data_IF_933929398565
#
_entry.id   IF_933929398565
#
_cell.length_a   1.000
_cell.length_b   1.000
_cell.length_c   1.000
_cell.angle_alpha   90.00
_cell.angle_beta   90.00
_cell.angle_gamma   90.00
#
_symmetry.space_group_name_H-M   'P 1'
#
loop_
_entity.id
_entity.type
_entity.pdbx_description
1 polymer ?
#
# COMPACT_ATOMS: atom_id res chain seq x y z
N UNK A 1 17.96 5.70 4.83
CA UNK A 1 18.38 4.49 5.63
C UNK A 1 18.04 3.46 4.64
N UNK A 2 19.12 2.89 3.87
CA UNK A 2 18.92 1.66 3.22
C UNK A 2 18.39 0.55 3.84
N UNK A 3 17.91 -0.11 2.64
CA UNK A 3 17.14 -1.70 2.91
C UNK A 3 18.03 -2.55 3.32
N UNK A 4 18.85 -2.46 2.82
CA UNK A 4 20.47 -3.36 3.19
C UNK A 4 21.00 -2.80 4.14
N UNK A 5 21.12 -1.64 4.93
CA UNK A 5 21.60 -1.75 6.36
C UNK A 5 20.65 -2.32 7.49
N UNK A 6 19.29 -1.90 7.37
CA UNK A 6 18.81 -2.55 8.40
C UNK A 6 18.69 -4.14 8.21
N UNK A 7 18.74 -4.83 7.27
CA UNK A 7 18.84 -6.52 7.16
C UNK A 7 20.27 -6.75 7.43
N UNK A 8 21.11 -6.25 7.70
CA UNK A 8 22.36 -6.56 7.85
C UNK A 8 22.40 -6.55 9.58
N UNK A 9 21.87 -5.32 10.12
CA UNK A 9 21.70 -5.24 11.61
C UNK A 9 20.75 -6.68 11.92
N UNK A 10 19.61 -6.92 11.37
CA UNK A 10 19.04 -7.49 11.37
C UNK A 10 19.51 -9.30 11.80
N UNK A 11 20.19 -9.28 10.74
CA UNK A 11 21.06 -10.69 11.04
C UNK A 11 22.45 -11.15 11.49
N UNK A 12 22.78 -9.22 11.83
CA UNK A 12 23.77 -9.65 13.03
C UNK A 12 22.86 -9.95 14.49
N UNK A 13 21.66 -9.64 14.56
CA UNK A 13 20.77 -9.59 15.73
C UNK A 13 20.32 -11.29 15.74
N UNK A 14 20.09 -11.18 14.64
CA UNK A 14 19.48 -13.03 14.80
C UNK A 14 20.88 -13.98 15.04
N UNK A 15 22.09 -13.71 14.85
CA UNK A 15 23.33 -14.60 14.94
C UNK A 15 23.75 -14.52 16.11
N UNK A 16 23.61 -13.24 16.73
CA UNK A 16 23.55 -13.21 18.38
C UNK A 16 22.62 -13.35 19.46
N UNK A 17 21.83 -13.53 18.97
CA UNK A 17 20.22 -14.09 19.98
C UNK A 17 20.47 -15.38 19.68
N UNK A 18 21.23 -16.11 18.78
CA UNK A 18 20.66 -17.68 18.12
C UNK A 18 19.46 -17.87 17.38
N UNK A 19 18.73 -16.76 16.74
CA UNK A 19 18.06 -17.52 15.92
C UNK A 19 18.00 -17.76 14.62
N UNK A 20 17.31 -18.99 14.20
CA UNK A 20 17.58 -19.37 12.51
C UNK A 20 16.81 -19.14 12.15
N UNK A 21 17.22 -18.77 11.07
CA UNK A 21 15.97 -18.10 9.91
C UNK A 21 16.41 -19.32 8.75
N UNK A 22 15.19 -19.60 8.36
CA UNK A 22 14.58 -20.54 7.41
C UNK A 22 15.18 -19.61 5.99
N UNK A 23 14.87 -18.26 6.18
CA UNK A 23 15.66 -17.31 4.93
C UNK A 23 16.17 -16.11 5.44
N UNK A 24 16.99 -15.99 4.68
CA UNK A 24 17.39 -14.82 4.91
C UNK A 24 17.02 -13.21 5.11
N UNK A 25 15.74 -13.41 3.99
CA UNK A 25 14.89 -12.19 4.09
C UNK A 25 13.96 -11.99 5.35
N UNK A 26 14.13 -13.27 5.81
CA UNK A 26 13.47 -13.03 6.95
C UNK A 26 14.15 -12.70 8.64
N UNK A 27 15.32 -12.13 8.32
CA UNK A 27 16.37 -11.45 9.30
C UNK A 27 15.30 -10.48 10.36
N UNK A 28 15.90 -11.03 11.91
CA UNK A 28 14.65 -10.30 12.49
C UNK A 28 15.62 -10.52 14.18
N UNK A 29 15.06 -9.41 15.16
CA UNK A 29 15.53 -9.09 16.34
C UNK A 29 14.48 -9.16 17.83
N UNK A 30 14.58 -10.07 18.98
CA UNK A 30 13.91 -9.91 20.04
C UNK A 30 12.62 -8.95 20.27
N UNK A 31 11.67 -8.65 20.38
CA UNK A 31 11.35 -7.56 20.86
C UNK A 31 11.69 -6.94 21.39
N UNK A 32 11.64 -5.60 21.90
CA UNK A 32 12.64 -5.09 23.05
C UNK A 32 14.12 -5.24 22.97
N UNK A 33 14.72 -5.44 22.16
CA UNK A 33 16.09 -5.63 22.18
C UNK A 33 16.63 -4.27 21.61
N UNK A 34 17.66 -3.80 21.83
CA UNK A 34 18.46 -2.60 21.32
C UNK A 34 18.30 -2.65 19.59
N UNK A 35 18.65 -4.00 19.39
CA UNK A 35 18.84 -3.49 17.76
C UNK A 35 17.27 -3.90 17.24
N UNK A 36 16.06 -4.17 17.92
CA UNK A 36 14.64 -4.03 17.43
C UNK A 36 14.23 -2.93 17.74
N UNK A 37 14.46 -1.77 19.13
CA UNK A 37 14.52 -0.52 18.97
C UNK A 37 15.04 0.13 17.83
N UNK A 38 15.83 0.35 17.79
CA UNK A 38 16.89 1.12 16.47
C UNK A 38 16.16 0.89 15.79
N UNK A 39 15.73 -0.25 14.92
CA UNK A 39 15.45 -0.48 13.65
C UNK A 39 13.61 0.23 13.53
N UNK A 40 12.59 0.06 14.77
CA UNK A 40 11.85 0.80 14.72
C UNK A 40 11.43 2.31 14.82
N UNK A 41 12.53 3.09 15.40
CA UNK A 41 12.70 4.36 15.60
C UNK A 41 13.25 4.65 13.62
N UNK A 42 14.21 3.88 13.29
CA UNK A 42 14.53 4.36 12.01
C UNK A 42 13.17 4.06 11.00
N UNK A 43 12.75 2.87 11.56
CA UNK A 43 11.01 2.73 10.28
C UNK A 43 10.19 3.73 10.41
N UNK A 44 10.10 4.52 11.97
CA UNK A 44 9.24 5.09 12.27
C UNK A 44 9.57 6.75 11.59
N UNK A 45 10.70 7.10 11.50
CA UNK A 45 11.15 8.13 10.63
C UNK A 45 11.00 8.16 9.23
N UNK A 46 11.30 6.89 8.35
CA UNK A 46 10.77 6.45 7.04
C UNK A 46 9.25 6.31 6.93
N UNK A 47 8.58 5.96 7.55
CA UNK A 47 6.81 6.03 7.94
C UNK A 47 6.33 7.48 7.81
N UNK A 48 7.11 8.08 8.62
CA UNK A 48 6.58 9.97 8.75
C UNK A 48 6.84 10.55 7.29
N UNK A 49 8.24 10.11 6.77
CA UNK A 49 8.91 10.81 5.71
C UNK A 49 7.58 10.52 4.09
N UNK A 50 7.10 9.41 4.60
CA UNK A 50 6.13 9.16 3.12
C UNK A 50 4.89 9.08 3.32
N UNK A 51 4.31 9.72 4.54
CA UNK A 51 3.47 10.26 4.65
C UNK A 51 3.74 12.01 4.52
N UNK A 52 3.93 12.66 4.94
CA UNK A 52 4.68 14.30 4.93
C UNK A 52 5.11 14.16 2.82
N UNK A 53 5.41 13.33 2.10
CA UNK A 53 5.35 13.08 0.85
C UNK A 53 4.95 12.78 0.04
N UNK A 54 3.54 12.12 0.62
CA UNK A 54 2.43 11.98 -0.06
C UNK A 54 1.33 13.36 0.18
N UNK A 55 1.63 13.94 1.36
CA UNK A 55 0.78 15.14 1.88
C UNK A 55 1.35 16.59 1.14
N UNK A 56 2.16 16.65 0.52
CA UNK A 56 3.16 17.85 -0.18
C UNK A 56 2.47 17.22 -1.34
N UNK A 57 2.45 15.80 -2.37
CA UNK A 57 1.72 15.44 -3.32
C UNK A 57 0.37 16.10 -4.01
N UNK A 58 -0.02 15.74 -2.36
CA UNK A 58 -1.78 16.21 -2.72
C UNK A 58 -1.99 17.56 -2.20
N UNK A 59 -1.43 18.06 -1.75
CA UNK A 59 -0.71 19.45 -1.94
C UNK A 59 -0.84 20.52 -3.47
N UNK A 60 0.26 19.74 -4.23
CA UNK A 60 0.47 20.24 -5.17
C UNK A 60 -0.31 19.76 -6.26
N UNK A 61 -0.94 18.44 -6.34
CA UNK A 61 -2.22 18.13 -7.08
C UNK A 61 -3.24 19.49 -6.87
N UNK A 62 -3.77 19.89 -5.43
CA UNK A 62 -4.85 21.01 -5.42
C UNK A 62 -4.29 22.08 -6.18
N UNK A 63 -3.05 22.06 -5.98
CA UNK A 63 -2.83 23.52 -6.51
C UNK A 63 -2.42 23.54 -7.98
N UNK A 64 -2.90 22.20 -8.57
CA UNK A 64 -2.41 22.16 -10.18
C UNK A 64 -4.09 22.52 -10.57
N UNK A 65 -4.81 21.99 -10.09
CA UNK A 65 -6.29 22.30 -10.18
C UNK A 65 -6.99 23.42 -9.78
N UNK A 66 -6.48 24.46 -8.55
CA UNK A 66 -7.16 25.80 -8.81
C UNK A 66 -6.44 26.30 -9.76
N UNK A 67 -5.35 26.33 -10.41
CA UNK A 67 -4.33 26.95 -11.49
C UNK A 67 -5.15 26.76 -12.87
N UNK A 68 -5.42 25.44 -13.18
CA UNK A 68 -6.23 24.89 -14.50
C UNK A 68 -7.80 25.85 -14.30
N UNK A 69 -8.29 25.64 -13.18
CA UNK A 69 -9.49 26.02 -12.93
C UNK A 69 -10.37 27.20 -12.86
N UNK A 70 -8.94 28.34 -12.14
CA UNK A 70 -9.14 29.21 -11.83
C UNK A 70 -9.94 29.39 -10.33
N UNK A 71 -10.16 28.17 -9.75
CA UNK A 71 -11.41 28.23 -8.60
C UNK A 71 -10.42 27.36 -6.95
N UNK A 72 -10.31 27.56 -5.94
CA UNK A 72 -9.90 27.17 -4.76
C UNK A 72 -10.66 25.57 -5.06
N UNK A 73 -9.78 24.92 -4.29
CA UNK A 73 -9.53 23.30 -4.47
C UNK A 73 -10.97 22.82 -3.28
N UNK A 74 -11.28 23.63 -2.58
CA UNK A 74 -12.55 23.20 -1.66
C UNK A 74 -13.71 23.70 -2.37
N UNK A 75 -13.54 24.92 -3.29
CA UNK A 75 -14.94 24.48 -3.90
C UNK A 75 -15.21 23.64 -5.44
N UNK A 76 -13.88 23.27 -5.98
CA UNK A 76 -13.53 22.20 -6.71
C UNK A 76 -14.35 20.75 -6.16
N UNK A 77 -14.29 20.89 -4.51
CA UNK A 77 -14.49 19.62 -4.15
C UNK A 77 -13.12 18.53 -3.92
N UNK A 78 -12.86 19.26 -3.89
CA UNK A 78 -11.04 17.84 -3.83
C UNK A 78 -10.86 17.97 -2.39
N UNK A 79 -11.17 16.37 -1.76
CA UNK A 79 -11.44 15.98 -0.96
C UNK A 79 -10.37 15.06 -0.33
N UNK A 80 -9.54 15.10 0.24
CA UNK A 80 -8.68 13.61 0.97
C UNK A 80 -9.42 12.25 0.96
N UNK A 81 -10.26 11.33 0.94
CA UNK A 81 -10.60 10.43 1.13
C UNK A 81 -9.93 9.66 2.11
N UNK A 82 -9.15 9.07 1.91
CA UNK A 82 -8.41 7.98 3.28
C UNK A 82 -6.87 8.26 2.68
N UNK A 83 -5.91 8.18 3.76
CA UNK A 83 -4.19 7.55 3.29
C UNK A 83 -3.98 6.75 4.55
N UNK A 84 -3.29 5.24 3.16
CA UNK A 84 -3.04 4.18 3.88
C UNK A 84 -1.74 3.94 3.16
N UNK A 85 -1.11 3.23 4.24
CA UNK A 85 0.04 2.51 4.08
C UNK A 85 0.48 1.19 3.67
N UNK A 86 1.49 0.79 3.17
CA UNK A 86 0.92 -0.95 2.50
C UNK A 86 2.72 -1.31 3.09
N UNK A 87 3.32 -0.66 3.41
CA UNK A 87 4.71 -1.10 4.13
C UNK A 87 4.99 -0.19 5.37
N UNK A 88 4.20 -0.95 6.74
CA UNK A 88 4.24 -0.46 7.98
C UNK A 88 4.04 -1.81 8.91
N UNK A 89 4.68 -0.94 10.24
CA UNK A 89 4.97 -1.85 11.30
C UNK A 89 3.94 -1.05 12.64
N UNK A 90 3.42 -1.84 13.13
CA UNK A 90 2.63 -1.55 14.79
C UNK A 90 2.40 -2.32 15.10
N UNK A 91 2.65 -1.86 16.59
CA UNK A 91 1.95 -2.22 17.54
C UNK A 91 0.54 -2.84 17.64
N UNK A 92 0.30 -4.03 17.57
CA UNK A 92 -1.35 -4.04 17.83
C UNK A 92 -1.91 -5.45 18.64
N UNK A 93 -3.30 -5.10 18.98
CA UNK A 93 -4.00 -6.19 19.84
C UNK A 93 -4.80 -7.60 19.28
N UNK A 94 -3.99 -8.35 18.98
CA UNK A 94 -4.86 -9.86 18.48
C UNK A 94 -5.07 -10.57 19.43
N UNK A 95 -6.36 -11.68 18.69
CA UNK A 95 -6.52 -13.22 19.37
C UNK A 95 -5.62 -13.93 18.87
N UNK A 96 -4.87 -14.44 19.64
CA UNK A 96 -3.64 -15.70 18.94
C UNK A 96 -4.09 -16.91 19.75
N UNK A 97 -4.29 -17.93 19.51
CA UNK A 97 -4.29 -18.95 19.89
C UNK A 97 -5.51 -19.08 21.12
N UNK A 98 -6.64 -18.14 21.22
CA UNK A 98 -7.47 -18.31 22.37
C UNK A 98 -7.01 -16.84 23.18
N UNK A 99 -5.96 -16.44 23.12
CA UNK A 99 -5.31 -15.51 23.76
C UNK A 99 -5.18 -13.75 23.24
N UNK A 100 -5.70 -12.58 23.65
CA UNK A 100 -5.46 -11.71 23.80
C UNK A 100 -3.52 -11.32 23.78
N UNK A 101 -3.14 -10.91 22.58
CA UNK A 101 -1.22 -10.78 22.46
C UNK A 101 -1.31 -9.46 22.03
N UNK A 102 -0.44 -8.31 22.31
CA UNK A 102 0.30 -7.43 21.47
C UNK A 102 1.48 -7.77 21.30
N UNK A 103 1.47 -7.64 19.32
CA UNK A 103 2.36 -8.33 18.48
C UNK A 103 2.20 -6.89 17.44
N UNK A 104 3.47 -6.97 17.41
CA UNK A 104 4.61 -6.38 15.97
C UNK A 104 3.75 -6.48 14.85
N UNK A 105 2.83 -6.21 14.29
CA UNK A 105 2.08 -6.39 12.60
C UNK A 105 3.40 -5.93 12.02
N UNK A 106 4.03 -6.52 11.31
CA UNK A 106 4.67 -6.12 9.82
C UNK A 106 3.52 -6.16 8.37
N UNK A 107 3.76 -5.82 7.98
CA UNK A 107 2.86 -4.99 6.35
C UNK A 107 3.58 -5.05 5.63
N UNK A 108 3.93 -5.55 4.38
CA UNK A 108 4.79 -5.27 3.38
C UNK A 108 3.64 -5.73 1.73
N UNK A 109 3.38 -5.02 1.14
CA UNK A 109 2.18 -5.16 0.25
C UNK A 109 0.46 -6.04 0.77
N UNK A 110 0.45 -5.35 1.99
CA UNK A 110 -0.29 -5.70 2.45
C UNK A 110 -1.32 -4.36 3.36
N UNK A 111 -2.15 -3.80 3.04
CA UNK A 111 -3.29 -2.72 3.93
C UNK A 111 -3.53 -3.17 5.00
N UNK A 112 -3.67 -2.62 6.12
CA UNK A 112 -4.57 -2.29 7.22
C UNK A 112 -5.98 -1.99 7.12
N UNK A 113 -6.76 -3.06 7.31
CA UNK A 113 -8.37 -3.75 6.97
C UNK A 113 -8.85 -3.71 8.33
N UNK A 114 -8.71 -3.34 8.89
CA UNK A 114 -9.86 -3.12 10.49
C UNK A 114 -11.52 -2.71 10.39
N UNK A 115 -12.37 -3.37 10.98
CA UNK A 115 -13.74 -3.50 10.89
C UNK A 115 -14.23 -1.84 11.64
N UNK A 116 -14.97 -2.07 11.59
CA UNK A 116 -16.92 -1.30 12.04
C UNK A 116 -16.24 -0.87 13.82
N UNK A 117 -16.39 -0.30 14.61
CA UNK A 117 -16.02 -0.04 15.96
C UNK A 117 -14.98 -0.80 16.07
N UNK A 118 -13.73 -0.64 15.40
CA UNK A 118 -12.25 -1.01 15.89
C UNK A 118 -12.02 0.26 16.44
N UNK A 119 -11.04 0.69 17.45
CA UNK A 119 -10.72 2.08 18.06
C UNK A 119 -9.37 2.48 17.19
N UNK A 120 -9.14 1.73 16.54
CA UNK A 120 -8.25 2.83 15.86
C UNK A 120 -8.30 3.07 14.25
N UNK A 121 -9.85 2.86 14.01
CA UNK A 121 -10.15 3.10 13.05
C UNK A 121 -10.70 4.82 13.35
N UNK A 122 -10.16 5.85 12.28
CA UNK A 122 -10.07 7.20 12.14
C UNK A 122 -12.09 7.48 12.85
N UNK A 123 -12.64 8.46 13.30
CA UNK A 123 -13.72 9.23 13.71
C UNK A 123 -14.91 8.16 12.59
N UNK A 124 -14.03 9.65 11.63
CA UNK A 124 -15.26 9.93 10.25
C UNK A 124 -15.33 8.29 9.80
N UNK A 125 -14.95 7.18 9.85
CA UNK A 125 -14.72 5.49 9.00
C UNK A 125 -15.44 5.18 10.48
N UNK A 126 -15.41 5.30 11.74
CA UNK A 126 -15.44 4.11 12.11
C UNK A 126 -16.66 3.31 12.61
N UNK A 127 -17.67 3.94 11.93
CA UNK A 127 -19.34 3.24 11.93
C UNK A 127 -18.95 2.63 10.65
N UNK A 128 -18.67 2.65 9.91
CA UNK A 128 -18.38 1.60 8.67
C UNK A 128 -17.07 0.82 8.49
N UNK A 129 -16.08 1.23 9.15
CA UNK A 129 -14.84 0.48 8.69
C UNK A 129 -13.98 1.00 7.91
N UNK A 130 -12.39 0.79 8.40
CA UNK A 130 -11.67 1.41 7.45
C UNK A 130 -11.49 1.06 6.28
N UNK A 131 -11.47 2.51 5.55
CA UNK A 131 -10.96 2.38 3.94
C UNK A 131 -9.99 1.48 3.60
N UNK A 132 -10.33 0.81 2.54
CA UNK A 132 -8.78 0.18 2.06
C UNK A 132 -8.90 0.41 0.65
N UNK A 133 -7.73 1.50 -0.17
CA UNK A 133 -7.99 1.15 -1.52
C UNK A 133 -6.38 -0.06 -2.34
N UNK A 134 -7.68 -0.73 -3.23
CA UNK A 134 -6.73 -1.60 -4.11
C UNK A 134 -6.57 -0.99 -5.28
N UNK A 135 -5.32 -0.16 -5.48
CA UNK A 135 -5.29 0.25 -6.74
C UNK A 135 -5.09 -0.88 -8.15
N UNK A 136 -5.53 -0.74 -9.05
CA UNK A 136 -4.86 -1.51 -10.38
C UNK A 136 -3.79 -0.94 -11.15
N UNK A 137 -3.22 -0.98 -12.54
CA UNK A 137 -2.36 -0.24 -13.27
C UNK A 137 -2.46 0.40 -14.17
N UNK A 138 -1.84 1.56 -14.79
CA UNK A 138 -2.38 2.75 -15.47
C UNK A 138 -3.38 2.87 -16.11
N UNK A 139 -4.05 2.10 -16.85
CA UNK A 139 -5.12 1.54 -17.38
C UNK A 139 -6.13 0.51 -17.27
N UNK A 140 -5.98 0.28 -15.98
CA UNK A 140 -7.26 -0.84 -15.00
C UNK A 140 -7.55 0.04 -14.02
N UNK A 141 -8.90 0.06 -13.60
CA UNK A 141 -9.97 0.29 -12.60
C UNK A 141 -8.64 0.30 -11.04
N UNK A 142 -9.30 1.08 -9.53
CA UNK A 142 -9.29 0.80 -8.71
C UNK A 142 -9.95 0.45 -8.20
N UNK A 143 -9.90 -0.54 -6.70
CA UNK A 143 -11.27 -1.13 -6.08
C UNK A 143 -10.97 0.10 -4.80
N UNK A 144 -12.23 0.38 -3.90
CA UNK A 144 -12.05 1.28 -2.53
C UNK A 144 -13.22 -0.26 -1.86
N UNK A 145 -12.46 -0.98 -0.78
CA UNK A 145 -13.04 -1.43 -0.24
C UNK A 145 -12.85 -1.09 1.44
N UNK A 146 -13.80 -1.98 2.35
CA UNK A 146 -14.14 -1.31 3.93
C UNK A 146 -13.81 -2.65 4.67
N UNK A 147 -12.75 -2.85 5.64
CA UNK A 147 -12.44 -3.55 6.89
C UNK A 147 -13.43 -4.65 7.11
N UNK A 148 -13.27 -6.02 7.40
CA UNK A 148 -14.41 -6.57 8.34
C UNK A 148 -13.88 -6.88 9.24
N UNK A 149 -14.17 -7.80 10.04
CA UNK A 149 -14.29 -8.49 11.51
C UNK A 149 -13.60 -9.43 10.84
N UNK A 150 -13.92 -10.52 10.27
CA UNK A 150 -12.78 -11.38 9.60
C UNK A 150 -11.25 -11.29 9.22
N UNK A 151 -11.38 -10.45 9.03
CA UNK A 151 -9.54 -9.99 8.58
C UNK A 151 -8.73 -9.54 10.04
N UNK A 152 -9.58 -9.46 11.13
CA UNK A 152 -9.10 -9.46 12.67
C UNK A 152 -8.58 -11.27 12.75
N UNK A 153 -9.14 -12.06 12.10
CA UNK A 153 -9.12 -13.52 12.34
C UNK A 153 -8.50 -14.18 11.55
N UNK A 154 -8.52 -14.01 10.40
CA UNK A 154 -7.87 -14.75 9.41
C UNK A 154 -6.17 -13.85 8.67
N UNK A 155 -5.84 -12.64 9.45
CA UNK A 155 -4.97 -12.01 8.09
C UNK A 155 -4.33 -10.79 9.18
N UNK A 156 -4.78 -10.42 10.73
CA UNK A 156 -4.20 -9.48 11.45
C UNK A 156 -5.21 -8.26 11.07
N UNK A 157 -6.17 -8.23 10.54
CA UNK A 157 -6.61 -6.83 10.18
C UNK A 157 -6.34 -6.40 8.96
N UNK A 158 -5.80 -7.45 8.04
CA UNK A 158 -4.98 -6.71 6.44
C UNK A 158 -5.92 -6.93 5.77
N UNK A 159 -5.51 -6.94 4.38
CA UNK A 159 -6.09 -7.33 3.16
C UNK A 159 -4.85 -6.46 2.35
N UNK A 160 -5.39 -7.07 0.61
CA UNK A 160 -4.16 -6.55 -0.43
C UNK A 160 -3.97 -5.19 -0.97
N UNK A 161 -2.53 -4.56 -1.17
CA UNK A 161 -2.68 -3.60 -0.99
C UNK A 161 -2.98 -2.83 -2.25
N UNK A 162 -3.08 -3.87 -3.82
CA UNK A 162 -2.97 -3.64 -4.60
C UNK A 162 -3.23 -4.80 -5.88
N UNK A 163 -3.67 -4.73 -6.86
CA UNK A 163 -3.76 -5.94 -7.87
C UNK A 163 -2.70 -6.60 -7.67
N UNK A 164 -1.45 -6.65 -7.28
CA UNK A 164 0.40 -7.17 -7.36
C UNK A 164 0.40 -7.45 -8.44
N UNK A 165 1.63 -7.65 -9.12
CA UNK A 165 2.75 -8.05 -10.17
C UNK A 165 2.55 -9.68 -10.80
N UNK A 166 2.44 -9.61 -12.00
CA UNK A 166 2.57 -11.00 -12.61
C UNK A 166 4.06 -11.41 -12.99
N UNK A 167 4.68 -10.13 -13.00
CA UNK A 167 5.86 -10.31 -13.96
C UNK A 167 6.52 -8.81 -12.97
N UNK A 168 7.76 -9.31 -12.71
CA UNK A 168 9.01 -8.37 -12.41
C UNK A 168 9.20 -7.37 -13.36
N UNK A 169 9.70 -5.92 -12.96
CA UNK A 169 10.27 -5.15 -13.54
C UNK A 169 11.07 -5.20 -14.39
N UNK A 170 12.02 -5.96 -14.34
CA UNK A 170 13.11 -6.41 -15.12
C UNK A 170 12.58 -7.59 -16.71
N UNK A 171 11.67 -8.17 -16.54
CA UNK A 171 10.58 -8.83 -16.95
C UNK A 171 9.56 -8.13 -17.72
N UNK A 172 9.21 -7.35 -17.62
CA UNK A 172 8.37 -5.97 -18.88
C UNK A 172 9.24 -5.27 -19.31
N UNK A 173 10.53 -4.69 -18.64
CA UNK A 173 11.72 -4.12 -19.46
C UNK A 173 11.96 -4.85 -20.87
N UNK A 174 11.81 -6.14 -20.56
CA UNK A 174 12.63 -7.03 -21.67
C UNK A 174 11.17 -7.27 -22.78
N UNK A 175 9.97 -7.20 -22.56
CA UNK A 175 8.79 -7.98 -22.98
C UNK A 175 8.26 -6.82 -23.88
N UNK A 176 7.94 -5.25 -23.09
CA UNK A 176 7.32 -4.23 -23.95
C UNK A 176 8.77 -3.24 -24.15
N UNK A 177 7.89 -2.09 -25.53
CA UNK A 177 8.89 -1.12 -25.40
C UNK A 177 7.69 0.44 -24.76
N UNK A 178 7.81 1.06 -24.46
CA UNK A 178 7.47 2.26 -24.19
C UNK A 178 6.08 3.03 -25.12
N UNK A 179 6.76 2.85 -26.30
CA UNK A 179 5.82 3.15 -27.61
C UNK A 179 4.68 2.50 -28.05
N UNK A 180 4.86 0.46 -27.57
CA UNK A 180 3.96 -0.12 -26.66
C UNK A 180 2.36 0.19 -26.11
N UNK A 181 3.60 0.30 -25.26
CA UNK A 181 2.59 0.93 -23.63
C UNK A 181 1.73 2.02 -24.08
N UNK A 182 2.95 2.85 -24.75
CA UNK A 182 1.83 4.52 -24.52
C UNK A 182 0.75 3.97 -25.55
N UNK A 183 0.80 3.23 -27.14
CA UNK A 183 -0.17 3.61 -28.02
C UNK A 183 -1.59 2.41 -27.50
N UNK A 184 -1.24 1.78 -26.27
CA UNK A 184 -2.30 0.94 -25.63
C UNK A 184 -2.87 1.79 -24.69
N UNK A 185 -2.75 2.39 -24.07
CA UNK A 185 -2.86 3.57 -23.20
C UNK A 185 -3.99 4.71 -23.91
N UNK A 186 -3.08 4.93 -24.91
CA UNK A 186 -3.67 6.00 -25.97
C UNK A 186 -4.68 5.43 -26.62
N UNK A 187 -5.39 4.71 -27.35
CA UNK A 187 -6.76 3.96 -27.44
C UNK A 187 -7.37 3.29 -26.64
N UNK A 188 -7.24 3.75 -24.77
CA UNK A 188 -8.25 3.73 -24.00
C UNK A 188 -8.99 5.40 -23.71
N UNK A 189 -7.97 6.47 -24.30
CA UNK A 189 -8.40 7.33 -23.51
C UNK A 189 -7.05 8.16 -23.16
N UNK A 190 -6.48 7.09 -21.68
CA UNK A 190 -5.48 7.80 -21.22
C UNK A 190 -4.29 8.38 -21.75
N UNK A 191 -3.77 9.53 -21.13
CA UNK A 191 -3.04 10.59 -21.48
C UNK A 191 -1.51 10.07 -20.24
N UNK A 192 -0.29 9.93 -20.73
CA UNK A 192 0.80 9.82 -20.19
C UNK A 192 1.73 10.55 -19.70
N UNK A 193 2.13 11.67 -18.94
CA UNK A 193 3.38 12.36 -18.51
C UNK A 193 4.18 11.77 -18.14
N UNK A 194 5.45 11.33 -17.75
CA UNK A 194 6.55 11.08 -16.93
C UNK A 194 8.19 11.31 -17.51
N UNK A 195 8.46 11.33 -16.52
CA UNK A 195 10.31 12.05 -16.58
C UNK A 195 11.13 10.83 -17.01
N UNK A 196 10.68 9.79 -16.99
CA UNK A 196 11.09 8.25 -17.12
C UNK A 196 10.48 6.94 -18.08
N UNK A 197 10.71 7.03 -19.31
CA UNK A 197 10.08 5.91 -20.37
C UNK A 197 10.34 4.94 -19.83
N UNK A 198 11.19 4.33 -19.42
CA UNK A 198 11.81 2.95 -18.00
C UNK A 198 10.44 3.37 -17.16
N UNK A 199 10.51 3.73 -16.31
CA UNK A 199 8.93 3.78 -15.60
C UNK A 199 7.62 3.32 -16.17
N UNK A 200 7.47 4.20 -17.19
CA UNK A 200 6.23 3.87 -17.96
C UNK A 200 5.89 2.28 -18.17
N UNK A 201 7.05 1.79 -18.72
CA UNK A 201 7.20 0.39 -19.32
C UNK A 201 7.46 -0.62 -18.04
N UNK A 202 7.65 -0.20 -16.62
CA UNK A 202 7.76 -1.05 -15.51
C UNK A 202 6.18 -1.16 -15.12
N UNK A 203 5.18 -0.45 -15.21
CA UNK A 203 3.80 -0.24 -14.90
C UNK A 203 2.88 -0.45 -15.73
N UNK A 204 3.13 -1.00 -16.69
CA UNK A 204 2.37 -1.32 -17.95
C UNK A 204 1.60 -2.78 -17.52
N UNK A 205 0.05 -2.26 -17.90
CA UNK A 205 -1.22 -3.34 -17.37
C UNK A 205 -0.48 -4.77 -17.30
N UNK A 206 0.16 -5.38 -18.05
CA UNK A 206 0.42 -6.06 -18.65
C UNK A 206 1.12 -6.67 -17.27
N UNK A 207 2.01 -6.15 -16.65
CA UNK A 207 3.07 -6.68 -15.54
C UNK A 207 1.94 -6.92 -14.43
N UNK A 208 1.01 -6.39 -14.16
CA UNK A 208 -0.19 -6.46 -12.92
C UNK A 208 -1.18 -7.60 -13.39
N UNK A 209 -1.54 -8.37 -12.09
CA UNK A 209 -2.92 -8.97 -12.03
C UNK A 209 -4.28 -8.60 -12.03
N UNK A 210 -5.02 -8.87 -12.44
CA UNK A 210 -6.88 -8.24 -12.72
C UNK A 210 -6.78 -8.11 -11.10
N UNK A 211 -7.22 -6.44 -11.46
CA UNK A 211 -7.59 -5.78 -9.69
C UNK A 211 -8.94 -6.66 -9.71
N UNK A 212 -9.81 -7.02 -10.58
CA UNK A 212 -11.46 -7.15 -10.06
C UNK A 212 -11.33 -8.40 -9.73
N UNK A 213 -10.34 -9.03 -9.60
CA UNK A 213 -10.15 -10.58 -9.44
C UNK A 213 -9.64 -10.60 -8.09
N UNK A 214 -8.73 -9.60 -8.13
CA UNK A 214 -7.95 -9.41 -6.22
C UNK A 214 -9.12 -8.93 -5.59
N UNK A 215 -9.66 -8.03 -5.51
CA UNK A 215 -10.75 -7.51 -4.96
C UNK A 215 -11.91 -8.17 -4.50
N UNK A 216 -12.11 -9.15 -5.65
CA UNK A 216 -13.52 -10.42 -5.50
C UNK A 216 -12.68 -10.86 -4.15
N UNK A 217 -11.91 -11.65 -4.55
CA UNK A 217 -11.06 -13.01 -3.66
C UNK A 217 -10.84 -12.13 -2.00
N UNK A 218 -10.51 -11.00 -1.89
CA UNK A 218 -10.45 -10.28 -0.89
C UNK A 218 -12.37 -10.19 -0.14
N UNK A 219 -13.42 -9.85 -1.01
CA UNK A 219 -14.33 -9.85 -0.77
C UNK A 219 -15.13 -11.01 -0.25
N UNK A 220 -14.68 -11.65 -1.26
CA UNK A 220 -15.47 -13.74 -0.57
C UNK A 220 -14.74 -14.08 0.73
N UNK A 221 -13.49 -13.90 0.48
CA UNK A 221 -12.28 -14.37 1.85
C UNK A 221 -13.58 -13.64 3.21
N UNK A 222 -13.93 -12.77 2.70
CA UNK A 222 -14.77 -11.71 4.24
C UNK A 222 -13.52 -10.95 4.87
N UNK A 223 -12.26 -10.55 4.30
CA UNK A 223 -11.01 -9.59 4.98
C UNK A 223 -11.31 -8.53 4.20
N UNK A 224 -12.52 -8.29 2.89
CA UNK A 224 -12.76 -6.44 2.87
C UNK A 224 -14.19 -6.47 1.88
N UNK A 225 -14.96 -5.70 2.18
CA UNK A 225 -16.26 -5.61 1.44
C UNK A 225 -15.86 -4.33 0.80
N UNK A 226 -16.17 -5.11 -0.80
CA UNK A 226 -16.20 -4.19 -1.87
C UNK A 226 -17.20 -3.46 -1.86
N UNK A 227 -16.83 -1.85 -1.80
CA UNK A 227 -17.45 -0.58 -1.85
C UNK A 227 -17.91 0.33 -3.50
N UNK A 228 -16.89 0.40 -3.76
CA UNK A 228 -16.58 1.01 -5.41
C UNK A 228 -15.52 0.55 -6.08
N UNK A 229 -16.10 0.72 -7.52
CA UNK A 229 -14.93 0.65 -8.35
C UNK A 229 -14.70 1.78 -9.41
N UNK A 230 -13.09 2.04 -8.91
CA UNK A 230 -13.09 3.66 -9.92
C UNK A 230 -12.11 3.50 -11.07
N UNK A 231 -12.63 3.94 -11.95
CA UNK A 231 -12.29 4.37 -13.17
C UNK A 231 -11.47 5.66 -13.17
N UNK A 232 -10.16 5.42 -13.31
CA UNK A 232 -9.21 6.50 -13.09
C UNK A 232 -9.49 8.12 -14.25
N UNK A 233 -9.87 8.97 -13.79
CA UNK A 233 -9.88 9.87 -14.65
C UNK A 233 -8.11 10.93 -14.53
N UNK A 234 -7.25 10.80 -13.38
CA UNK A 234 -5.85 11.14 -13.31
C UNK A 234 -5.78 10.47 -12.62
N UNK A 235 -4.25 9.74 -12.18
CA UNK A 235 -3.48 8.86 -11.51
C UNK A 235 -1.98 9.87 -11.43
N UNK A 236 -1.55 10.21 -9.84
CA UNK A 236 -0.18 10.39 -9.84
C UNK A 236 0.68 9.26 -9.25
N UNK A 237 1.70 8.82 -10.01
CA UNK A 237 2.85 7.95 -8.76
C UNK A 237 3.94 8.25 -9.45
N UNK A 238 4.89 8.24 -8.52
CA UNK A 238 5.88 8.07 -7.99
C UNK A 238 6.95 7.17 -7.66
#
# INVERSE_FOLDING_TARGET
MCIRDSLKVMERAARKYGIRLPDRELACAPAGSREAESYLKAFACAVNFAFANRQAISHWVRQSFEQVFNQPAETLGLQLVYDVAHNIVKLEEHVIDGARRRVWVHRKGATRSFPAGHPLVPEDYRDIGQPVLIPGSMGTASWVLLGNPRAMELTFGSTAHGAGRTRSRAEAKRRLTASQVLSSLSRKGIYIRSDSMETVVEEADEAYKNVDIVAEVSHQAGIGTKVARLIPLGVVKG
#
